data_IF_807618983044
#
_entry.id   IF_807618983044
#
_cell.length_a   1.000
_cell.length_b   1.000
_cell.length_c   1.000
_cell.angle_alpha   90.00
_cell.angle_beta   90.00
_cell.angle_gamma   90.00
#
_symmetry.space_group_name_H-M   'P 1'
#
loop_
_entity.id
_entity.type
_entity.pdbx_description
1 polymer ?
#
# COMPACT_ATOMS: atom_id res chain seq x y z
N UNK A 1 8.33 -4.18 -28.22
CA UNK A 1 7.11 -5.97 -27.53
C UNK A 1 7.44 -6.49 -26.63
N UNK A 2 8.85 -6.92 -26.28
CA UNK A 2 9.23 -7.99 -25.28
C UNK A 2 9.07 -7.44 -23.92
N UNK A 3 9.83 -5.75 -23.78
CA UNK A 3 9.72 -5.66 -22.65
C UNK A 3 8.02 -5.16 -21.98
N UNK A 4 7.09 -4.83 -23.29
CA UNK A 4 5.80 -4.63 -22.80
C UNK A 4 4.96 -5.39 -22.40
N UNK A 5 5.49 -6.65 -22.79
CA UNK A 5 4.75 -8.31 -22.63
C UNK A 5 5.41 -8.86 -21.27
N UNK A 6 6.93 -8.59 -21.02
CA UNK A 6 7.03 -9.20 -19.41
C UNK A 6 6.42 -8.03 -18.27
N UNK A 7 6.24 -6.74 -18.80
CA UNK A 7 5.57 -5.54 -17.69
C UNK A 7 4.59 -6.46 -17.31
N UNK A 8 3.66 -7.13 -18.20
CA UNK A 8 2.12 -6.99 -18.05
C UNK A 8 2.29 -8.82 -17.56
N UNK A 9 2.93 -9.43 -18.29
CA UNK A 9 2.86 -10.95 -18.05
C UNK A 9 3.58 -11.74 -16.28
N UNK A 10 4.48 -10.88 -15.90
CA UNK A 10 5.23 -11.41 -14.45
C UNK A 10 4.08 -10.81 -13.57
N UNK A 11 2.95 -9.58 -13.43
CA UNK A 11 2.02 -9.36 -12.86
C UNK A 11 1.21 -10.07 -13.10
N UNK A 12 0.71 -10.72 -13.79
CA UNK A 12 -0.35 -11.54 -14.05
C UNK A 12 0.01 -13.37 -13.73
N UNK A 13 1.43 -13.14 -13.74
CA UNK A 13 2.02 -14.79 -13.35
C UNK A 13 1.76 -14.69 -11.98
N UNK A 14 2.38 -13.56 -11.47
CA UNK A 14 1.99 -13.73 -9.89
C UNK A 14 1.21 -13.69 -9.07
N UNK A 15 -0.42 -12.68 -9.98
CA UNK A 15 -1.54 -12.93 -9.50
C UNK A 15 -2.28 -14.61 -10.03
N UNK A 16 -1.86 -14.77 -10.80
CA UNK A 16 -1.87 -16.32 -11.14
C UNK A 16 -1.65 -17.36 -10.26
N UNK A 17 -0.71 -17.59 -9.71
CA UNK A 17 0.23 -18.14 -8.74
C UNK A 17 -0.40 -18.19 -7.54
N UNK A 18 -0.17 -16.80 -7.35
CA UNK A 18 -0.94 -16.57 -6.21
C UNK A 18 -2.40 -16.81 -5.73
N UNK A 19 -3.51 -16.62 -6.84
CA UNK A 19 -5.23 -17.19 -7.06
C UNK A 19 -4.48 -19.52 -7.01
N UNK A 20 -3.63 -19.47 -7.79
CA UNK A 20 -3.85 -21.09 -7.88
C UNK A 20 -3.30 -21.46 -6.68
N UNK A 21 -1.73 -21.29 -5.86
CA UNK A 21 -1.72 -21.70 -4.29
C UNK A 21 -2.61 -21.26 -3.96
N UNK A 22 -3.62 -20.84 -3.81
CA UNK A 22 -5.07 -20.51 -2.62
C UNK A 22 -6.11 -21.65 -2.67
N UNK A 23 -6.54 -21.87 -4.10
CA UNK A 23 -7.53 -23.16 -4.29
C UNK A 23 -7.32 -24.38 -3.41
N UNK A 24 -6.00 -24.19 -2.70
CA UNK A 24 -6.11 -25.61 -1.85
C UNK A 24 -6.52 -25.21 -0.32
N UNK A 25 -6.79 -24.31 -0.20
CA UNK A 25 -7.00 -23.96 1.38
C UNK A 25 -8.66 -24.28 1.93
N UNK A 26 -8.77 -24.73 2.61
CA UNK A 26 -9.90 -25.27 3.48
C UNK A 26 -10.73 -23.73 3.60
N UNK A 27 -12.19 -24.17 3.60
CA UNK A 27 -13.53 -22.57 3.25
C UNK A 27 -13.35 -22.69 4.84
N UNK A 28 -13.47 -21.76 5.80
CA UNK A 28 -13.65 -21.61 7.18
C UNK A 28 -15.54 -21.11 7.04
N UNK A 29 -16.28 -21.41 7.67
CA UNK A 29 -17.65 -21.08 6.96
C UNK A 29 -18.31 -19.65 7.64
N UNK A 30 -17.98 -18.64 6.68
CA UNK A 30 -18.34 -17.29 6.89
C UNK A 30 -19.42 -16.76 7.74
N UNK A 31 -19.24 -16.44 9.10
CA UNK A 31 -19.98 -15.69 9.69
C UNK A 31 -20.63 -14.54 9.20
N UNK A 32 -21.52 -14.04 9.22
CA UNK A 32 -22.92 -13.04 9.06
C UNK A 32 -21.95 -11.74 9.00
N UNK A 33 -21.03 -11.66 9.86
CA UNK A 33 -20.71 -10.58 10.48
C UNK A 33 -18.90 -10.64 9.25
N UNK A 34 -18.54 -11.39 9.10
CA UNK A 34 -17.58 -11.83 7.79
C UNK A 34 -17.94 -11.32 6.97
N UNK A 35 -18.56 -11.53 6.63
CA UNK A 35 -18.84 -10.81 5.17
C UNK A 35 -19.72 -9.31 4.95
N UNK A 36 -19.96 -8.59 5.81
CA UNK A 36 -19.79 -7.02 6.20
C UNK A 36 -18.67 -6.40 6.47
N UNK A 37 -17.75 -7.23 7.21
CA UNK A 37 -16.08 -6.87 7.00
C UNK A 37 -15.46 -6.38 5.69
N UNK A 38 -15.85 -7.51 4.77
CA UNK A 38 -14.91 -8.19 3.07
C UNK A 38 -16.07 -7.00 2.22
N UNK A 39 -17.46 -6.81 3.00
CA UNK A 39 -18.05 -5.50 2.00
C UNK A 39 -17.42 -4.10 2.44
N UNK A 40 -17.61 -3.84 3.27
CA UNK A 40 -16.98 -2.58 4.09
C UNK A 40 -15.63 -2.33 3.05
N UNK A 41 -14.85 -3.67 2.88
CA UNK A 41 -13.66 -3.59 2.41
C UNK A 41 -13.37 -3.23 1.40
N UNK A 42 -14.34 -3.92 0.50
CA UNK A 42 -15.13 -4.12 -1.08
C UNK A 42 -15.18 -2.70 -1.34
N UNK A 43 -16.06 -2.05 -0.71
CA UNK A 43 -16.71 -0.98 -0.67
C UNK A 43 -15.92 0.19 -0.97
N UNK A 44 -15.08 0.61 -0.18
CA UNK A 44 -14.30 1.47 0.48
C UNK A 44 -13.05 1.35 -0.82
N UNK A 45 -12.26 0.31 -1.20
CA UNK A 45 -11.92 -0.33 -2.36
C UNK A 45 -12.19 0.52 -3.80
N UNK A 46 -13.98 -0.33 -4.22
CA UNK A 46 -14.16 0.54 -5.26
C UNK A 46 -14.89 2.11 -5.02
N UNK A 47 -14.93 2.49 -3.90
CA UNK A 47 -15.30 4.30 -3.87
C UNK A 47 -14.00 5.04 -4.27
N UNK A 48 -12.57 4.16 -3.54
CA UNK A 48 -11.58 4.65 -3.97
C UNK A 48 -10.84 4.79 -4.96
N UNK A 49 -11.31 3.76 -5.94
CA UNK A 49 -11.07 3.50 -7.48
C UNK A 49 -11.65 4.47 -8.11
N UNK A 50 -13.02 4.83 -7.83
CA UNK A 50 -14.28 5.84 -8.14
C UNK A 50 -13.60 7.55 -8.20
N UNK A 51 -13.17 7.51 -7.16
CA UNK A 51 -12.15 8.95 -6.64
C UNK A 51 -11.23 8.85 -7.61
N UNK A 52 -10.16 7.76 -8.03
CA UNK A 52 -9.10 8.04 -8.85
C UNK A 52 -9.33 8.18 -10.29
N UNK A 53 -10.54 7.19 -10.57
CA UNK A 53 -11.05 7.31 -12.02
C UNK A 53 -11.64 9.48 -12.23
N UNK A 54 -12.23 9.71 -11.18
CA UNK A 54 -12.51 11.09 -11.25
C UNK A 54 -10.86 11.86 -10.98
N UNK A 55 -10.48 11.76 -10.22
CA UNK A 55 -8.98 12.37 -10.02
C UNK A 55 -8.60 12.63 -11.53
N UNK A 56 -7.91 11.05 -12.12
CA UNK A 56 -7.55 10.93 -13.02
C UNK A 56 -8.13 11.60 -14.87
N UNK A 57 -9.09 12.11 -14.51
CA UNK A 57 -10.62 12.75 -15.36
C UNK A 57 -10.75 14.24 -15.36
N UNK A 58 -10.27 14.89 -14.13
CA UNK A 58 -10.34 15.99 -13.86
C UNK A 58 -9.26 17.00 -13.76
N UNK A 59 -8.34 16.22 -13.45
CA UNK A 59 -6.71 16.85 -13.08
C UNK A 59 -6.27 16.81 -14.51
N UNK A 60 -5.32 18.07 -14.82
CA UNK A 60 -5.04 18.23 -15.53
C UNK A 60 -3.80 17.51 -15.78
N UNK A 61 -2.54 17.98 -16.92
CA UNK A 61 -0.98 17.09 -16.71
C UNK A 61 -0.89 15.86 -16.10
N UNK A 62 -1.66 15.04 -16.23
CA UNK A 62 -1.77 13.40 -16.00
C UNK A 62 -1.45 13.46 -14.24
N UNK A 63 -2.03 14.85 -13.52
CA UNK A 63 -1.72 14.76 -12.28
C UNK A 63 -2.63 13.57 -11.70
N UNK A 64 -3.75 13.79 -12.22
CA UNK A 64 -5.04 12.56 -11.73
C UNK A 64 -4.70 11.29 -11.74
N UNK A 65 -3.98 10.77 -13.05
CA UNK A 65 -3.14 9.53 -13.16
C UNK A 65 -2.23 8.97 -11.86
N UNK A 66 -1.04 9.99 -11.86
CA UNK A 66 -0.13 10.02 -10.82
C UNK A 66 -0.56 10.15 -8.99
N UNK A 67 -1.99 10.42 -9.20
CA UNK A 67 -2.54 10.40 -7.69
C UNK A 67 -3.55 8.99 -7.66
N UNK A 68 -4.13 8.41 -8.82
CA UNK A 68 -4.54 7.32 -8.86
C UNK A 68 -4.50 6.08 -8.11
N UNK A 69 -3.38 5.80 -7.76
CA UNK A 69 -2.58 4.66 -6.89
C UNK A 69 -3.22 4.91 -5.57
N UNK A 70 -2.57 6.47 -5.26
CA UNK A 70 -2.53 6.50 -3.71
C UNK A 70 -4.06 7.14 -2.96
N UNK A 71 -4.88 7.66 -4.34
CA UNK A 71 -6.40 7.91 -3.64
C UNK A 71 -7.02 6.08 -3.47
N UNK A 72 -7.10 5.18 -4.49
CA UNK A 72 -7.46 4.08 -4.34
C UNK A 72 -7.18 3.66 -3.21
N UNK A 73 -5.56 3.56 -2.87
CA UNK A 73 -5.10 2.89 -1.86
C UNK A 73 -5.91 3.74 -0.27
N UNK A 74 -6.02 4.73 -0.29
CA UNK A 74 -6.52 5.58 0.92
C UNK A 74 -7.96 5.13 1.03
N UNK A 75 -9.08 4.79 -0.08
CA UNK A 75 -10.16 4.13 -0.08
C UNK A 75 -10.22 2.89 0.86
N UNK A 76 -9.00 1.90 0.08
CA UNK A 76 -8.94 0.79 0.71
C UNK A 76 -8.78 1.13 2.22
N UNK A 77 -7.63 1.41 2.86
CA UNK A 77 -7.39 1.69 3.94
C UNK A 77 -8.36 2.50 5.06
N UNK A 78 -9.36 3.09 4.62
CA UNK A 78 -10.19 3.54 5.25
C UNK A 78 -11.14 2.68 5.40
N UNK A 79 -11.72 1.58 4.13
CA UNK A 79 -12.54 0.24 3.92
C UNK A 79 -11.83 -0.77 4.97
N UNK A 80 -10.98 -1.01 5.52
CA UNK A 80 -9.61 -1.49 6.15
C UNK A 80 -10.41 -0.96 7.63
N UNK A 81 -10.13 0.28 7.50
CA UNK A 81 -10.40 0.71 9.59
C UNK A 81 -11.54 0.52 9.84
N UNK A 82 -12.75 1.00 8.73
CA UNK A 82 -13.90 0.94 9.14
C UNK A 82 -14.50 -0.58 9.43
N UNK A 83 -14.13 -1.59 8.60
CA UNK A 83 -13.96 -2.93 8.69
C UNK A 83 -13.82 -3.39 9.69
N UNK A 84 -12.62 -3.13 10.12
CA UNK A 84 -11.84 -3.76 11.91
C UNK A 84 -12.44 -3.29 13.22
N UNK A 85 -12.88 -1.79 12.85
CA UNK A 85 -13.38 -0.92 14.16
C UNK A 85 -14.81 -0.81 14.10
N UNK A 86 -15.79 -0.68 13.19
CA UNK A 86 -16.97 -0.69 13.12
C UNK A 86 -18.10 -1.90 13.16
N UNK A 87 -17.86 -2.81 12.90
CA UNK A 87 -18.74 -4.18 12.06
C UNK A 87 -18.30 -4.81 13.18
N UNK A 88 -17.02 -5.54 13.89
CA UNK A 88 -17.18 -6.19 14.67
C UNK A 88 -17.88 -6.00 16.01
N UNK A 89 -18.36 -7.60 16.49
CA UNK A 89 -19.89 -7.84 17.47
C UNK A 89 -19.26 -7.23 18.81
N UNK A 90 -20.53 -6.40 19.31
CA UNK A 90 -20.77 -6.23 20.51
C UNK A 90 -20.15 -7.32 21.38
N UNK A 91 -19.38 -6.69 22.82
CA UNK A 91 -18.92 -7.70 23.76
C UNK A 91 -19.91 -8.29 24.85
N UNK A 92 -20.31 -9.58 24.55
CA UNK A 92 -21.24 -10.14 25.47
C UNK A 92 -20.71 -9.82 27.10
N UNK A 93 -22.01 -9.72 27.64
CA UNK A 93 -22.25 -8.84 29.07
C UNK A 93 -21.43 -10.07 30.06
N UNK A 94 -20.28 -9.95 30.91
CA UNK A 94 -19.89 -10.94 31.88
C UNK A 94 -18.55 -9.63 33.00
N UNK A 95 -18.11 -10.73 33.23
CA UNK A 95 -17.18 -10.08 34.49
C UNK A 95 -15.82 -9.54 33.75
N UNK A 96 -15.19 -8.13 34.55
CA UNK A 96 -14.19 -7.27 33.41
C UNK A 96 -12.92 -7.66 34.16
N UNK A 97 -12.21 -8.93 33.63
CA UNK A 97 -10.57 -8.73 34.29
C UNK A 97 -9.70 -7.93 32.89
N UNK A 98 -9.00 -6.86 33.39
CA UNK A 98 -8.10 -6.43 33.12
C UNK A 98 -6.64 -6.63 33.51
N UNK A 99 -6.36 -7.09 32.49
CA UNK A 99 -4.64 -7.39 31.71
C UNK A 99 -3.81 -6.68 32.48
N UNK A 100 -2.82 -7.13 32.73
CA UNK A 100 -1.86 -5.89 33.57
C UNK A 100 -0.17 -5.45 31.86
N UNK A 101 -1.12 -6.38 31.05
CA UNK A 101 0.23 -6.12 29.94
C UNK A 101 0.30 -5.15 29.10
N UNK A 102 1.30 -4.50 28.99
CA UNK A 102 1.61 -3.78 27.91
C UNK A 102 1.71 -3.70 26.76
N UNK A 103 0.45 -3.06 26.10
CA UNK A 103 0.09 -3.23 24.68
C UNK A 103 0.84 -2.30 24.01
N UNK A 104 1.29 -2.70 23.03
CA UNK A 104 2.08 -1.62 22.03
C UNK A 104 2.05 -1.93 20.71
N UNK A 105 1.85 -0.96 19.38
CA UNK A 105 1.64 -1.52 18.19
C UNK A 105 2.98 -2.40 17.47
N UNK A 106 3.94 -2.04 18.06
CA UNK A 106 5.22 -2.12 17.67
C UNK A 106 4.88 -3.82 18.04
N UNK A 107 4.35 -4.30 18.76
CA UNK A 107 4.61 -5.62 18.82
C UNK A 107 3.58 -6.76 18.41
N UNK A 108 2.55 -6.21 17.77
CA UNK A 108 1.77 -6.41 16.83
C UNK A 108 1.84 -6.49 15.47
N UNK A 109 2.65 -5.72 14.88
CA UNK A 109 2.74 -5.46 13.54
C UNK A 109 4.05 -6.61 13.22
N UNK A 110 3.60 -7.26 11.76
CA UNK A 110 3.95 -8.49 11.32
C UNK A 110 5.93 -7.28 10.58
N UNK A 111 7.02 -8.01 11.82
CA UNK A 111 8.03 -7.03 11.23
C UNK A 111 8.62 -7.53 9.98
N UNK A 112 8.59 -8.63 9.41
CA UNK A 112 8.80 -8.61 8.23
C UNK A 112 8.32 -7.53 6.97
N UNK A 113 7.20 -7.48 7.21
CA UNK A 113 6.13 -6.31 6.68
C UNK A 113 6.11 -5.28 6.87
N UNK A 114 6.43 -4.84 7.78
CA UNK A 114 6.62 -3.69 8.80
C UNK A 114 8.11 -2.81 8.39
N UNK A 115 9.37 -3.69 8.40
CA UNK A 115 10.18 -3.30 7.61
C UNK A 115 10.11 -3.35 6.27
N UNK A 116 9.72 -4.01 5.35
CA UNK A 116 9.47 -3.99 3.90
C UNK A 116 8.81 -2.73 3.69
N UNK A 117 7.57 -2.21 3.98
CA UNK A 117 7.05 -0.91 3.93
C UNK A 117 8.10 0.52 4.31
N UNK A 118 8.60 0.10 5.34
CA UNK A 118 9.67 1.05 6.15
C UNK A 118 10.53 1.60 4.84
N UNK A 119 11.20 0.75 4.59
CA UNK A 119 12.28 0.70 3.26
C UNK A 119 11.38 1.46 1.80
N UNK A 120 10.68 0.79 1.94
CA UNK A 120 9.64 1.38 0.50
C UNK A 120 9.32 2.68 0.62
N UNK A 121 9.11 2.82 1.70
CA UNK A 121 8.44 4.31 2.03
C UNK A 121 9.62 5.51 1.96
N UNK A 122 10.52 4.89 2.68
CA UNK A 122 11.98 5.37 2.80
C UNK A 122 12.56 5.98 1.47
N UNK A 123 12.49 4.78 0.41
CA UNK A 123 12.95 4.99 -0.74
C UNK A 123 12.23 5.60 -1.67
N UNK A 124 10.71 5.38 -1.72
CA UNK A 124 9.99 6.41 -1.89
C UNK A 124 10.02 8.12 -1.88
N UNK A 125 9.93 8.31 -0.59
CA UNK A 125 10.46 9.81 -0.27
C UNK A 125 11.60 10.48 -0.76
N UNK A 126 12.79 9.08 -0.50
CA UNK A 126 13.95 9.80 -1.60
C UNK A 126 13.98 10.16 -2.82
N UNK A 127 13.24 9.35 -3.76
CA UNK A 127 12.85 9.05 -5.17
C UNK A 127 11.84 10.37 -5.01
N UNK A 128 11.26 11.26 -4.39
CA UNK A 128 10.04 12.60 -4.42
C UNK A 128 10.72 13.33 -3.74
N UNK A 129 12.19 13.47 -2.65
CA UNK A 129 12.70 14.34 -2.73
C UNK A 129 13.85 14.85 -3.76
N UNK A 130 14.10 14.09 -4.37
CA UNK A 130 15.03 14.11 -5.70
C UNK A 130 14.29 14.69 -7.06
N UNK A 131 13.69 13.91 -7.35
CA UNK A 131 12.45 14.77 -8.49
C UNK A 131 12.15 16.23 -8.18
N UNK A 132 11.98 16.10 -7.32
CA UNK A 132 10.99 17.47 -6.52
C UNK A 132 12.61 18.67 -6.64
N UNK A 133 13.62 18.07 -5.98
CA UNK A 133 14.80 19.23 -6.45
C UNK A 133 15.52 19.22 -7.50
N UNK A 134 14.97 18.12 -8.73
CA UNK A 134 15.66 18.56 -10.37
C UNK A 134 14.34 18.16 -11.10
N UNK A 135 13.56 19.23 -10.77
CA UNK A 135 12.40 19.73 -11.50
C UNK A 135 12.46 20.92 -12.08
N UNK A 136 12.35 21.18 -13.06
CA UNK A 136 12.11 22.47 -13.39
C UNK A 136 10.78 22.90 -14.01
N UNK A 137 9.56 24.03 -13.18
CA UNK A 137 8.74 24.45 -13.57
C UNK A 137 7.99 23.87 -12.52
N UNK A 138 7.95 22.32 -12.25
CA UNK A 138 7.49 21.51 -11.16
C UNK A 138 7.26 20.08 -12.10
N UNK A 139 7.37 20.12 -12.92
CA UNK A 139 6.56 18.83 -13.75
C UNK A 139 7.55 18.76 -15.23
N UNK A 140 8.50 19.43 -15.51
CA UNK A 140 9.63 18.27 -16.26
C UNK A 140 10.88 18.31 -15.76
N UNK A 141 11.73 17.76 -16.25
CA UNK A 141 13.58 17.62 -16.58
C UNK A 141 13.94 18.23 -17.62
N UNK A 142 14.80 18.80 -17.89
CA UNK A 142 15.58 19.68 -18.64
C UNK A 142 17.18 19.88 -18.15
N UNK A 143 17.64 20.33 -19.39
CA UNK A 143 19.04 20.22 -19.44
C UNK A 143 19.61 21.68 -20.23
N UNK A 144 20.52 22.24 -20.26
CA UNK A 144 20.73 23.44 -21.32
C UNK A 144 22.29 23.26 -21.46
N UNK A 145 23.22 23.14 -22.04
CA UNK A 145 24.35 23.49 -22.79
C UNK A 145 24.44 24.24 -23.81
N UNK A 146 24.85 25.59 -23.36
CA UNK A 146 24.58 26.99 -24.36
C UNK A 146 25.76 26.57 -25.42
N UNK A 147 24.81 26.89 -26.74
CA UNK A 147 25.76 26.78 -27.58
C UNK A 147 25.58 25.40 -28.35
N UNK A 148 25.65 24.34 -27.55
CA UNK A 148 25.75 23.42 -28.14
C UNK A 148 24.23 22.37 -28.38
N UNK A 149 23.46 22.16 -26.97
CA UNK A 149 22.05 21.37 -27.26
C UNK A 149 21.47 21.82 -25.24
N UNK A 150 20.28 21.79 -25.33
CA UNK A 150 19.16 21.91 -24.82
C UNK A 150 18.00 20.61 -24.83
N UNK A 151 17.13 20.17 -23.85
CA UNK A 151 16.50 18.72 -23.96
C UNK A 151 15.55 18.87 -22.71
N UNK A 152 14.63 18.50 -22.92
CA UNK A 152 13.82 18.57 -21.97
C UNK A 152 12.56 17.25 -22.03
N UNK A 153 12.04 17.08 -20.74
CA UNK A 153 11.12 15.93 -20.79
C UNK A 153 10.41 15.77 -19.72
N UNK A 154 9.39 15.22 -20.06
CA UNK A 154 8.13 15.00 -19.27
C UNK A 154 7.09 14.14 -19.55
N UNK A 155 6.14 14.05 -18.40
CA UNK A 155 5.92 14.29 -17.05
C UNK A 155 7.04 13.80 -16.25
N UNK A 156 7.89 14.63 -15.23
CA UNK A 156 8.32 14.38 -14.65
C UNK A 156 7.47 14.58 -12.72
N UNK A 157 8.04 13.93 -12.05
CA UNK A 157 7.68 14.11 -10.85
C UNK A 157 8.35 14.99 -10.00
N UNK A 158 7.59 16.32 -10.17
CA UNK A 158 8.53 17.38 -9.46
C UNK A 158 7.51 17.80 -8.40
N UNK A 159 7.87 18.68 -8.24
CA UNK A 159 6.80 19.67 -6.55
C UNK A 159 5.22 19.42 -7.32
N UNK A 160 4.46 19.48 -8.44
CA UNK A 160 3.46 19.70 -8.86
C UNK A 160 2.85 18.50 -9.03
N UNK A 161 3.83 17.16 -8.83
CA UNK A 161 3.03 15.85 -8.51
C UNK A 161 3.68 15.27 -6.62
N UNK A 162 4.43 15.72 -6.35
CA UNK A 162 5.13 15.40 -5.18
C UNK A 162 4.39 16.12 -3.83
N UNK A 163 4.08 17.52 -3.99
CA UNK A 163 3.12 17.93 -2.83
C UNK A 163 2.00 17.27 -2.69
N UNK A 164 1.06 17.15 -3.67
CA UNK A 164 -0.07 16.25 -3.53
C UNK A 164 0.02 15.07 -3.23
N UNK A 165 0.84 14.24 -3.66
CA UNK A 165 0.78 12.89 -3.07
C UNK A 165 1.30 12.41 -2.15
N UNK A 166 2.25 13.50 -1.17
CA UNK A 166 2.49 14.10 0.06
C UNK A 166 1.58 13.62 0.80
N UNK A 167 0.80 14.85 0.93
CA UNK A 167 -1.21 15.19 1.46
C UNK A 167 -1.52 13.83 1.00
N UNK A 168 -1.50 13.26 0.56
CA UNK A 168 -2.67 11.94 0.47
C UNK A 168 -1.93 10.52 1.46
N UNK A 169 -0.63 10.62 0.94
CA UNK A 169 -0.09 9.63 1.68
C UNK A 169 -0.07 10.22 3.31
N UNK A 170 -0.01 11.16 3.43
CA UNK A 170 -0.28 11.78 4.92
C UNK A 170 -0.82 11.45 5.35
N UNK A 171 -2.12 11.80 4.29
CA UNK A 171 -3.80 10.96 4.81
C UNK A 171 -3.81 9.66 5.39
N UNK A 172 -3.10 8.55 4.19
CA UNK A 172 -3.04 7.15 4.30
C UNK A 172 -2.50 6.90 5.67
N UNK A 173 -1.36 7.41 6.31
CA UNK A 173 -0.79 6.81 7.13
C UNK A 173 -1.34 7.49 8.63
N UNK A 174 -2.11 8.61 8.19
CA UNK A 174 -3.14 9.21 9.96
C UNK A 174 -4.26 8.39 9.92
N UNK A 175 -5.04 7.76 8.65
CA UNK A 175 -6.17 6.86 9.51
C UNK A 175 -5.26 5.02 9.60
N UNK A 176 -4.15 4.83 8.84
CA UNK A 176 -3.80 3.80 9.38
C UNK A 176 -3.34 3.73 10.96
N UNK A 177 -2.69 4.84 11.31
CA UNK A 177 -2.18 5.05 12.38
C UNK A 177 -3.41 5.41 13.89
N UNK A 178 -4.35 5.98 13.20
CA UNK A 178 -5.89 5.64 14.16
C UNK A 178 -6.12 4.44 14.19
N UNK A 179 -6.51 3.73 13.31
CA UNK A 179 -6.93 2.72 12.96
C UNK A 179 -6.28 1.34 13.61
N UNK A 180 -4.76 1.40 13.57
CA UNK A 180 -3.55 0.55 14.26
C UNK A 180 -3.72 0.79 16.10
N UNK A 181 -4.07 2.20 16.37
CA UNK A 181 -4.43 2.20 17.90
C UNK A 181 -5.59 1.73 18.51
N UNK A 182 -6.52 1.92 17.30
CA UNK A 182 -8.28 1.70 18.04
C UNK A 182 -8.21 0.06 18.27
N UNK A 183 -7.69 -0.79 16.94
CA UNK A 183 -7.51 -2.18 17.03
C UNK A 183 -6.63 -2.59 18.53
N UNK A 184 -5.56 -1.83 18.70
CA UNK A 184 -4.30 -2.09 19.84
C UNK A 184 -4.91 -1.89 21.59
N UNK A 185 -6.15 -0.98 21.64
CA UNK A 185 -6.83 -0.47 22.48
C UNK A 185 -8.19 -1.08 22.75
N UNK A 186 -8.20 -1.87 21.64
CA UNK A 186 -9.44 -2.51 21.68
C UNK A 186 -9.75 -3.82 23.34
N UNK A 187 -10.75 -3.47 24.20
CA UNK A 187 -10.49 -4.10 25.03
C UNK A 187 -10.37 -6.12 24.88
N UNK A 188 -10.19 -6.78 26.05
CA UNK A 188 -10.12 -8.31 25.27
C UNK A 188 -11.75 -8.66 25.64
N UNK A 189 -11.90 -10.24 25.31
CA UNK A 189 -13.08 -10.93 25.49
C UNK A 189 -13.73 -11.06 24.36
N UNK A 190 -13.27 -11.37 23.26
CA UNK A 190 -13.71 -11.49 21.82
C UNK A 190 -13.61 -13.07 21.10
N UNK A 191 -12.38 -13.59 21.83
CA UNK A 191 -12.04 -14.79 21.70
C UNK A 191 -12.26 -15.84 22.77
N UNK A 192 -11.92 -17.15 22.84
CA UNK A 192 -12.09 -18.08 23.94
C UNK A 192 -11.25 -17.56 25.07
N UNK A 193 -9.37 -17.08 25.02
CA UNK A 193 -8.64 -16.93 25.64
C UNK A 193 -7.99 -15.71 25.04
N UNK A 194 -6.81 -15.39 25.77
CA UNK A 194 -6.54 -13.92 25.62
C UNK A 194 -4.98 -13.82 24.53
N UNK A 195 -4.92 -15.21 23.99
CA UNK A 195 -3.69 -15.19 23.20
C UNK A 195 -4.72 -15.12 21.52
N UNK A 196 -5.83 -15.66 21.61
CA UNK A 196 -6.78 -15.68 20.59
C UNK A 196 -6.85 -14.31 20.35
N UNK A 197 -7.14 -13.65 21.02
CA UNK A 197 -7.52 -12.21 21.28
C UNK A 197 -6.47 -11.47 20.35
N UNK A 198 -5.04 -11.66 20.74
CA UNK A 198 -3.73 -11.18 20.44
C UNK A 198 -3.34 -11.54 18.82
N UNK A 199 -3.91 -13.12 18.55
CA UNK A 199 -3.54 -13.22 16.93
C UNK A 199 -4.85 -12.13 16.57
N UNK A 200 -5.86 -12.11 16.82
CA UNK A 200 -6.61 -10.77 15.96
C UNK A 200 -6.30 -9.72 15.97
N UNK A 201 -5.84 -9.34 17.08
CA UNK A 201 -4.85 -7.98 16.69
C UNK A 201 -3.96 -7.99 15.38
N UNK A 202 -2.87 -9.14 15.65
CA UNK A 202 -2.08 -9.03 14.73
C UNK A 202 -2.46 -9.10 13.67
N UNK A 203 -3.43 -9.61 13.04
CA UNK A 203 -4.37 -9.93 11.52
C UNK A 203 -4.86 -8.91 11.25
N UNK A 204 -5.63 -8.41 12.11
CA UNK A 204 -5.86 -6.38 11.20
C UNK A 204 -5.01 -5.93 11.64
N UNK A 205 -3.85 -5.92 12.38
CA UNK A 205 -2.44 -4.74 11.92
C UNK A 205 -1.94 -5.38 10.71
N UNK A 206 -1.56 -6.60 10.46
CA UNK A 206 -1.02 -7.27 8.87
C UNK A 206 -1.88 -6.48 7.82
N UNK A 207 -3.45 -6.78 7.95
CA UNK A 207 -4.45 -5.98 7.19
C UNK A 207 -4.39 -4.50 6.72
N UNK A 208 -3.97 -3.92 7.86
CA UNK A 208 -3.91 -2.07 7.72
C UNK A 208 -2.43 -2.25 7.38
N UNK A 209 -1.27 -2.57 7.30
CA UNK A 209 -0.17 -2.18 6.99
C UNK A 209 0.33 -2.69 5.90
N UNK A 210 -0.88 -3.80 5.28
CA UNK A 210 -1.14 -4.37 3.95
C UNK A 210 -1.75 -2.93 2.95
N UNK A 211 -2.64 -2.69 3.61
CA UNK A 211 -3.45 -1.71 2.49
C UNK A 211 -2.48 -0.42 2.27
N UNK A 212 -1.98 -0.12 3.65
CA UNK A 212 -0.76 0.98 3.58
C UNK A 212 0.39 0.55 2.59
N UNK A 213 0.91 -0.28 2.75
CA UNK A 213 1.99 -0.73 1.84
C UNK A 213 1.69 -1.15 0.65
N UNK A 214 0.42 -1.35 0.17
CA UNK A 214 -0.01 -1.62 -0.91
C UNK A 214 0.02 0.14 -2.09
N UNK A 215 -0.42 0.87 -1.15
CA UNK A 215 -0.95 2.27 -1.19
C UNK A 215 0.55 3.16 -1.95
N UNK A 216 1.50 2.79 -0.89
CA UNK A 216 2.97 3.50 -1.38
C UNK A 216 3.93 2.34 -2.48
N UNK A 217 3.21 1.48 -2.73
CA UNK A 217 4.26 0.97 -3.49
C UNK A 217 3.64 0.68 -4.99
N UNK A 218 2.41 0.90 -5.10
CA UNK A 218 1.24 1.39 -6.41
C UNK A 218 2.01 2.37 -6.63
N UNK A 219 1.97 3.45 -5.63
CA UNK A 219 2.33 4.86 -6.33
C UNK A 219 4.19 5.09 -6.24
N UNK A 220 4.91 4.24 -6.04
CA UNK A 220 6.27 4.29 -6.29
C UNK A 220 6.38 3.59 -7.61
N UNK A 221 5.80 2.96 -7.76
CA UNK A 221 5.78 1.98 -9.36
C UNK A 221 5.70 3.18 -10.61
N UNK A 222 4.55 3.80 -10.53
CA UNK A 222 4.05 5.35 -11.25
C UNK A 222 5.49 6.37 -11.39
N UNK A 223 5.58 6.57 -9.92
CA UNK A 223 6.38 7.54 -9.89
C UNK A 223 8.36 7.36 -10.42
N UNK A 224 8.27 5.93 -10.28
CA UNK A 224 9.81 5.15 -10.53
C UNK A 224 9.68 5.62 -11.86
N UNK A 225 8.49 4.99 -12.95
CA UNK A 225 8.95 4.67 -14.39
C UNK A 225 9.02 6.15 -14.67
N UNK A 226 8.12 7.47 -14.27
CA UNK A 226 8.69 8.38 -14.72
C UNK A 226 9.55 9.07 -14.98
N UNK A 227 10.16 9.13 -13.88
CA UNK A 227 11.29 9.91 -13.31
C UNK A 227 12.70 9.23 -13.65
N UNK A 228 12.42 7.53 -14.53
CA UNK A 228 13.42 6.52 -15.01
C UNK A 228 13.44 7.15 -16.66
N UNK A 229 12.12 6.98 -16.66
CA UNK A 229 12.04 7.77 -18.68
C UNK A 229 12.30 8.89 -18.52
N UNK A 230 11.99 9.69 -18.11
CA UNK A 230 12.97 11.56 -18.20
C UNK A 230 13.88 11.33 -17.86
N UNK A 231 14.60 10.89 -16.87
CA UNK A 231 16.11 11.37 -16.60
C UNK A 231 16.59 10.40 -18.10
N UNK A 232 16.40 9.10 -18.23
CA UNK A 232 17.56 8.35 -19.69
C UNK A 232 16.66 9.32 -20.78
N UNK A 233 15.78 10.01 -21.15
CA UNK A 233 15.14 10.65 -22.22
C UNK A 233 16.09 12.07 -22.78
N UNK A 234 16.84 12.52 -22.01
CA UNK A 234 17.57 13.80 -21.68
C UNK A 234 18.86 13.67 -22.24
N UNK A 235 19.12 14.20 -23.23
CA UNK A 235 20.51 13.96 -24.25
C UNK A 235 21.67 14.70 -23.50
N UNK A 236 21.88 15.98 -22.90
CA UNK A 236 22.23 16.54 -22.03
C UNK A 236 22.44 16.15 -20.86
N UNK A 237 21.68 15.43 -20.19
CA UNK A 237 21.36 14.84 -19.08
C UNK A 237 23.31 14.65 -17.81
N UNK A 238 23.55 14.89 -16.77
CA UNK A 238 24.48 15.26 -15.94
C UNK A 238 24.68 13.42 -15.73
N UNK A 239 26.08 13.09 -15.61
CA UNK A 239 26.75 11.97 -15.67
C UNK A 239 25.76 11.02 -14.41
N UNK A 240 25.00 11.59 -13.76
CA UNK A 240 24.40 10.71 -12.28
C UNK A 240 23.49 10.32 -12.73
N UNK A 241 22.24 10.88 -14.06
CA UNK A 241 21.14 10.60 -14.57
C UNK A 241 21.37 9.39 -14.84
N UNK A 242 22.05 8.73 -15.54
CA UNK A 242 22.02 7.59 -15.92
C UNK A 242 21.76 6.38 -14.98
N UNK A 243 22.73 6.61 -13.94
CA UNK A 243 22.51 5.69 -12.99
C UNK A 243 21.58 5.86 -12.23
N UNK A 244 21.16 6.62 -11.85
CA UNK A 244 19.94 7.22 -11.12
C UNK A 244 18.75 6.50 -11.71
N UNK A 245 18.47 6.37 -12.89
CA UNK A 245 17.73 5.88 -14.09
C UNK A 245 17.74 4.36 -13.67
N UNK A 246 18.79 3.90 -13.74
CA UNK A 246 18.75 2.46 -13.65
C UNK A 246 18.56 1.96 -12.47
N UNK A 247 18.67 2.39 -11.39
CA UNK A 247 18.18 2.39 -10.05
C UNK A 247 16.88 2.47 -9.84
N UNK A 248 16.36 3.41 -10.52
CA UNK A 248 15.01 3.92 -10.21
C UNK A 248 14.13 2.55 -11.08
N UNK A 249 14.54 1.86 -12.28
CA UNK A 249 14.12 0.99 -13.00
C UNK A 249 14.06 0.05 -12.38
N UNK A 250 15.21 -0.51 -11.71
CA UNK A 250 15.54 -1.24 -10.71
C UNK A 250 14.39 -1.14 -9.63
N UNK A 251 14.10 -0.19 -9.28
CA UNK A 251 13.42 -0.44 -8.20
C UNK A 251 11.32 -0.54 -8.11
N UNK A 252 11.50 -0.70 -9.15
CA UNK A 252 9.93 -0.82 -10.40
C UNK A 252 9.46 -2.39 -9.80
N UNK A 253 9.96 -3.41 -10.60
CA UNK A 253 9.54 -4.82 -9.93
C UNK A 253 9.68 -4.85 -8.81
N UNK A 254 10.67 -4.27 -8.15
CA UNK A 254 10.47 -4.58 -6.53
C UNK A 254 9.59 -4.31 -5.75
N UNK A 255 9.53 -2.56 -5.58
CA UNK A 255 7.95 -2.01 -5.17
C UNK A 255 6.47 -3.05 -5.93
N UNK A 256 6.61 -3.72 -7.20
CA UNK A 256 6.09 -4.20 -7.77
C UNK A 256 5.51 -5.49 -6.90
N UNK A 257 6.47 -6.15 -6.90
CA UNK A 257 6.63 -7.32 -5.60
C UNK A 257 5.90 -6.81 -4.50
N UNK A 258 6.44 -5.93 -4.09
CA UNK A 258 5.88 -5.49 -2.26
C UNK A 258 4.30 -5.48 -2.53
N UNK A 259 3.84 -4.50 -3.64
CA UNK A 259 2.92 -4.45 -3.78
C UNK A 259 1.83 -5.77 -4.12
N UNK A 260 2.32 -6.91 -4.73
CA UNK A 260 1.41 -7.88 -4.87
C UNK A 260 1.53 -8.38 -3.32
N UNK A 261 2.20 -8.96 -2.83
CA UNK A 261 2.27 -9.44 -1.43
C UNK A 261 1.71 -8.70 -0.43
N UNK A 262 1.53 -7.29 -0.50
CA UNK A 262 0.47 -6.64 0.02
C UNK A 262 -0.78 -6.67 0.02
N UNK A 263 -0.84 -6.95 -1.57
CA UNK A 263 -2.56 -7.55 -1.97
C UNK A 263 -2.48 -9.05 -1.85
N UNK A 264 -2.05 -9.50 -1.89
CA UNK A 264 -2.09 -11.43 -1.18
C UNK A 264 -2.42 -10.90 0.48
N UNK A 265 -1.89 -10.39 1.48
CA UNK A 265 -2.03 -10.20 2.77
C UNK A 265 -3.16 -10.27 2.68
N UNK A 266 -3.81 -8.80 2.05
CA UNK A 266 -4.80 -7.50 2.60
C UNK A 266 -6.37 -8.51 1.83
N UNK A 267 -6.08 -9.72 1.35
CA UNK A 267 -7.31 -10.36 0.37
C UNK A 267 -7.07 -11.71 1.47
N UNK A 268 -6.00 -12.45 2.14
CA UNK A 268 -6.56 -13.63 1.76
C UNK A 268 -5.61 -14.12 3.51
N UNK A 269 -5.32 -12.89 4.41
CA UNK A 269 -4.88 -13.14 5.58
C UNK A 269 -6.44 -13.77 6.56
N UNK A 270 -7.27 -13.68 5.70
CA UNK A 270 -8.75 -14.10 6.19
C UNK A 270 -8.72 -15.72 5.87
N UNK A 271 -8.31 -16.51 5.52
CA UNK A 271 -8.48 -17.91 5.49
C UNK A 271 -7.46 -18.66 6.56
N UNK A 272 -6.59 -18.45 6.88
CA UNK A 272 -5.70 -18.13 8.18
C UNK A 272 -6.37 -19.10 9.44
N UNK A 273 -6.64 -20.05 9.25
CA UNK A 273 -6.80 -21.33 10.79
C UNK A 273 -8.30 -20.83 11.42
N UNK A 274 -9.08 -21.86 11.93
CA UNK A 274 -9.45 -22.35 13.16
C UNK A 274 -7.84 -23.34 13.43
N UNK A 275 -7.27 -23.31 14.08
CA UNK A 275 -6.76 -24.52 15.49
C UNK A 275 -8.07 -25.00 15.98
N UNK A 276 -8.40 -26.22 15.39
CA UNK A 276 -9.57 -26.89 16.62
C UNK A 276 -9.01 -26.69 17.88
N UNK A 277 -10.10 -26.21 18.81
CA UNK A 277 -9.41 -26.25 20.17
C UNK A 277 -8.84 -28.11 20.60
N UNK A 278 -7.78 -28.09 21.05
CA UNK A 278 -7.84 -29.22 21.43
C UNK A 278 -8.29 -30.25 22.93
N UNK A 279 -9.37 -30.81 22.64
CA UNK A 279 -10.22 -31.45 23.93
C UNK A 279 -9.35 -31.63 24.76
N UNK A 280 -9.75 -30.84 26.02
CA UNK A 280 -9.32 -30.49 27.11
C UNK A 280 -9.44 -31.99 27.96
N UNK A 281 -9.28 -33.11 27.96
CA UNK A 281 -8.77 -34.19 28.89
C UNK A 281 -9.24 -33.70 30.56
#
# INVERSE_FOLDING_TARGET
>A
MVELAMLLVVPLAVIGVGVAALGRRRPVAPTREWSRVVGIRVLGGSVGLVAAVAAASALDRGRGLMLAPAITGLGIVVGVALGETVVRPRRTPGPRSASLRARRVRTYVPRPLGLALAALLALHLVTLALTTATADGGDSYSCVVPGVMAGSHGPYPGSDYSVPLLGVLAVVALVAAVAARVVVRRPRGFAADEDADDALRVRSLTVIVAASGLAVAATHVGIAITAASSLAGVPCAPVWAEPVSAVLAISVPVAFLVACWCAVRLFLNDRLQVTDPTPVR
#
